data_IF_121549655356
#
_entry.id   IF_121549655356
#
_cell.length_a   1.000
_cell.length_b   1.000
_cell.length_c   1.000
_cell.angle_alpha   90.00
_cell.angle_beta   90.00
_cell.angle_gamma   90.00
#
_symmetry.space_group_name_H-M   'P 1'
#
loop_
_entity.id
_entity.type
_entity.pdbx_description
1 polymer ?
#
# COMPACT_ATOMS: atom_id res chain seq x y z
N UNK A 1 -13.28 -21.73 -2.11
CA UNK A 1 -13.97 -20.34 -1.49
C UNK A 1 -12.63 -19.37 -2.25
N UNK A 2 -13.28 -18.90 -3.25
CA UNK A 2 -12.35 -17.73 -4.09
C UNK A 2 -12.69 -16.51 -3.23
N UNK A 3 -11.86 -15.94 -2.51
CA UNK A 3 -11.82 -14.57 -1.65
C UNK A 3 -11.59 -13.76 -2.61
N UNK A 4 -12.60 -12.41 -2.54
CA UNK A 4 -12.32 -11.07 -3.81
C UNK A 4 -11.01 -10.28 -3.22
N UNK A 5 -10.21 -10.29 -4.30
CA UNK A 5 -8.91 -10.04 -3.99
C UNK A 5 -8.59 -8.46 -3.20
N UNK A 6 -9.74 -7.66 -3.15
CA UNK A 6 -9.85 -6.61 -2.49
C UNK A 6 -9.97 -7.16 -0.91
N UNK A 7 -10.24 -7.80 -0.47
CA UNK A 7 -11.13 -8.19 0.92
C UNK A 7 -9.80 -8.58 1.72
N UNK A 8 -8.21 -8.84 1.50
CA UNK A 8 -7.93 -9.62 2.81
C UNK A 8 -7.19 -7.86 3.45
N UNK A 9 -6.99 -6.79 2.41
CA UNK A 9 -6.39 -5.39 3.33
C UNK A 9 -7.28 -5.05 4.12
N UNK A 10 -8.41 -4.72 3.67
CA UNK A 10 -9.35 -4.17 4.76
C UNK A 10 -9.49 -4.77 6.08
N UNK A 11 -9.48 -6.49 5.65
CA UNK A 11 -9.76 -7.09 6.88
C UNK A 11 -8.06 -6.92 7.91
N UNK A 12 -6.73 -6.33 7.36
CA UNK A 12 -5.68 -6.75 8.57
C UNK A 12 -5.73 -5.27 8.70
N UNK A 13 -6.13 -4.26 8.06
CA UNK A 13 -6.36 -2.62 8.78
C UNK A 13 -7.17 -2.94 9.44
N UNK A 14 -8.49 -3.14 9.58
CA UNK A 14 -9.63 -4.07 10.89
C UNK A 14 -9.25 -4.37 11.86
N UNK A 15 -8.31 -5.69 11.98
CA UNK A 15 -7.99 -6.26 12.70
C UNK A 15 -6.81 -5.37 13.62
N UNK A 16 -6.21 -5.00 12.75
CA UNK A 16 -4.70 -4.01 13.51
C UNK A 16 -5.47 -2.79 14.11
N UNK A 17 -6.76 -2.62 13.47
CA UNK A 17 -7.20 -0.51 13.90
C UNK A 17 -7.71 -1.18 15.90
N UNK A 18 -7.11 -0.35 16.33
CA UNK A 18 -7.48 -0.15 17.73
C UNK A 18 -9.29 0.54 18.14
N UNK A 19 -9.63 0.17 19.35
CA UNK A 19 -10.99 0.23 19.22
C UNK A 19 -11.30 2.24 19.20
N UNK A 20 -10.38 2.43 19.54
CA UNK A 20 -10.64 4.08 19.24
C UNK A 20 -10.13 4.68 17.70
N UNK A 21 -9.82 4.02 17.06
CA UNK A 21 -9.37 4.45 15.76
C UNK A 21 -10.82 4.14 14.49
N UNK A 22 -10.50 5.21 13.82
CA UNK A 22 -11.60 5.68 12.67
C UNK A 22 -11.10 4.74 11.50
N UNK A 23 -12.07 3.56 11.00
CA UNK A 23 -11.50 2.92 9.64
C UNK A 23 -12.23 3.46 8.79
N UNK A 24 -11.90 3.80 7.53
CA UNK A 24 -12.54 4.37 6.14
C UNK A 24 -12.64 3.66 5.68
N UNK A 25 -13.19 2.89 4.59
CA UNK A 25 -13.02 1.77 3.56
C UNK A 25 -13.57 2.24 2.32
N UNK A 26 -12.76 2.83 1.14
CA UNK A 26 -13.33 3.08 -0.34
C UNK A 26 -13.08 2.07 -1.35
N UNK A 27 -14.47 2.21 -1.94
CA UNK A 27 -14.44 0.85 -2.78
C UNK A 27 -15.25 1.49 -3.86
N UNK A 28 -14.81 1.66 -5.47
CA UNK A 28 -15.73 2.09 -6.29
C UNK A 28 -16.42 1.07 -6.95
N UNK A 29 -16.38 -0.05 -6.91
CA UNK A 29 -17.12 -1.17 -7.02
C UNK A 29 -18.50 -1.57 -6.22
N UNK A 30 -19.39 -1.21 -7.14
CA UNK A 30 -20.98 -1.26 -6.56
C UNK A 30 -20.91 -2.71 -5.38
N UNK A 31 -20.58 -3.86 -6.63
CA UNK A 31 -20.69 -5.30 -5.76
C UNK A 31 -19.84 -5.43 -4.56
N UNK A 32 -18.49 -5.13 -4.63
CA UNK A 32 -17.64 -5.10 -3.77
C UNK A 32 -17.96 -3.88 -2.78
N UNK A 33 -18.44 -3.27 -2.79
CA UNK A 33 -18.97 -1.90 -1.87
C UNK A 33 -20.07 -2.83 -1.21
N UNK A 34 -20.63 -3.03 -1.49
CA UNK A 34 -22.48 -4.20 -1.19
C UNK A 34 -21.41 -5.06 -0.14
N UNK A 35 -20.49 -6.41 -0.37
CA UNK A 35 -19.79 -6.96 0.20
C UNK A 35 -18.93 -6.15 1.36
N UNK A 36 -18.22 -5.47 1.02
CA UNK A 36 -17.87 -5.14 2.34
C UNK A 36 -18.83 -4.12 3.41
N UNK A 37 -19.83 -3.52 3.23
CA UNK A 37 -20.82 -3.02 3.76
C UNK A 37 -21.37 -4.29 4.94
N UNK A 38 -21.97 -5.19 3.95
CA UNK A 38 -22.51 -6.36 4.59
C UNK A 38 -21.22 -7.14 5.89
N UNK A 39 -19.96 -6.93 5.61
CA UNK A 39 -18.85 -7.71 6.29
C UNK A 39 -18.96 -6.71 7.46
N UNK A 40 -18.28 -5.14 6.88
CA UNK A 40 -18.16 -4.11 7.95
C UNK A 40 -18.40 -3.56 8.70
N UNK A 41 -19.79 -2.88 7.71
CA UNK A 41 -21.23 -1.83 8.07
C UNK A 41 -21.81 -2.00 9.21
N UNK A 42 -21.58 -2.69 10.20
CA UNK A 42 -21.92 -3.07 11.56
C UNK A 42 -21.10 -2.51 12.79
N UNK A 43 -19.73 -2.77 12.30
CA UNK A 43 -18.87 -2.49 13.11
C UNK A 43 -18.72 -1.03 13.77
N UNK A 44 -18.09 -0.72 14.53
CA UNK A 44 -18.03 0.61 15.60
C UNK A 44 -16.89 1.42 15.04
N UNK A 45 -17.24 2.22 14.64
CA UNK A 45 -16.09 3.77 14.19
C UNK A 45 -15.18 3.04 12.75
N UNK A 46 -16.08 2.44 11.76
CA UNK A 46 -15.95 1.35 10.88
C UNK A 46 -16.89 2.20 9.70
N UNK A 47 -16.58 3.14 8.38
CA UNK A 47 -17.37 3.41 7.39
C UNK A 47 -16.92 3.41 6.16
N UNK A 48 -17.91 2.46 5.73
CA UNK A 48 -17.54 1.91 3.85
C UNK A 48 -18.15 3.08 3.05
N UNK A 49 -17.33 3.69 1.95
CA UNK A 49 -17.75 4.59 0.99
C UNK A 49 -17.54 4.09 -0.31
N UNK A 50 -18.96 4.19 -0.72
CA UNK A 50 -18.76 3.79 -2.74
C UNK A 50 -18.08 5.18 -3.21
N UNK A 51 -16.88 4.99 -3.55
CA UNK A 51 -16.34 6.19 -4.10
C UNK A 51 -14.72 5.98 -4.61
N UNK A 52 -14.20 6.26 -5.68
CA UNK A 52 -12.33 6.19 -6.06
C UNK A 52 -11.72 6.08 -4.72
N UNK A 53 -10.77 5.29 -4.23
CA UNK A 53 -10.18 5.39 -3.54
C UNK A 53 -9.10 6.57 -3.76
N UNK A 54 -8.36 7.53 -5.11
CA UNK A 54 -8.10 8.54 -5.20
C UNK A 54 -8.22 9.93 -4.66
N UNK A 55 -9.87 9.67 -5.63
CA UNK A 55 -10.66 10.68 -4.52
C UNK A 55 -10.71 11.10 -3.74
N UNK A 56 -10.67 9.81 -2.66
CA UNK A 56 -11.24 9.58 -1.40
C UNK A 56 -10.13 10.58 -1.02
N UNK A 57 -8.96 10.70 -1.00
CA UNK A 57 -7.37 11.34 -0.42
C UNK A 57 -8.15 12.79 -0.58
N UNK A 58 -8.47 13.77 -1.58
CA UNK A 58 -9.21 15.11 -1.42
C UNK A 58 -10.23 15.10 -0.08
N UNK A 59 -11.24 14.13 -0.39
CA UNK A 59 -12.52 14.11 0.83
C UNK A 59 -12.18 13.60 2.30
N UNK A 60 -10.92 12.81 2.67
CA UNK A 60 -10.41 13.04 3.76
C UNK A 60 -9.42 13.22 4.45
N UNK A 61 -8.09 14.03 3.80
CA UNK A 61 -6.98 14.48 4.10
C UNK A 61 -7.20 16.07 4.39
N UNK A 62 -6.71 16.78 5.39
CA UNK A 62 -6.09 15.90 6.23
C UNK A 62 -7.87 15.56 7.89
N UNK A 63 -8.01 14.45 7.99
CA UNK A 63 -8.49 13.44 8.99
C UNK A 63 -8.50 14.74 10.45
N UNK A 64 -10.21 14.85 11.03
CA UNK A 64 -9.96 15.61 11.85
C UNK A 64 -9.35 15.23 12.98
N UNK A 65 -8.96 13.69 13.49
CA UNK A 65 -7.79 12.88 14.54
C UNK A 65 -5.91 13.18 14.27
N UNK A 66 -5.67 14.07 13.01
CA UNK A 66 -4.58 14.83 12.96
C UNK A 66 -3.51 13.50 12.58
N UNK A 67 -4.07 12.25 12.68
CA UNK A 67 -3.25 11.00 12.54
C UNK A 67 -3.77 10.29 11.65
N UNK A 68 -3.64 9.70 10.38
CA UNK A 68 -3.92 8.92 9.66
C UNK A 68 -2.27 7.82 8.97
N UNK A 69 -3.16 6.98 8.80
CA UNK A 69 -2.12 5.48 8.06
C UNK A 69 -3.47 5.25 6.96
N UNK A 70 -3.08 5.77 5.17
CA UNK A 70 -3.35 6.04 4.33
C UNK A 70 -3.16 4.39 3.63
N UNK A 71 -3.59 3.25 3.25
CA UNK A 71 -2.73 2.30 2.96
C UNK A 71 -3.87 2.34 0.97
N UNK A 72 -2.82 2.20 -0.08
CA UNK A 72 -3.28 2.58 -1.26
C UNK A 72 -2.69 1.31 -1.79
N UNK A 73 -4.13 0.22 -2.21
CA UNK A 73 -3.74 -0.85 -2.92
C UNK A 73 -4.49 -0.99 -3.80
N UNK A 74 -4.44 -0.74 -5.11
CA UNK A 74 -5.03 -0.64 -6.29
C UNK A 74 -5.14 -1.92 -7.13
N UNK A 75 -6.26 -1.96 -7.73
CA UNK A 75 -5.97 -3.46 -9.00
C UNK A 75 -5.19 -4.38 -9.99
N UNK A 76 -3.96 -2.67 -9.91
CA UNK A 76 -3.31 -2.77 -11.46
C UNK A 76 -3.60 -3.65 -12.71
N UNK A 77 -4.98 -3.13 -12.76
CA UNK A 77 -5.60 -3.70 -14.35
C UNK A 77 -5.22 -2.73 -15.31
N UNK A 78 -4.99 -1.61 -14.51
CA UNK A 78 -4.94 -0.19 -15.75
C UNK A 78 -3.41 -0.33 -16.08
N UNK A 79 -2.72 0.27 -17.33
CA UNK A 79 -1.49 0.94 -17.63
C UNK A 79 -0.70 1.28 -16.59
N UNK A 80 -1.17 2.79 -16.63
CA UNK A 80 -0.97 3.66 -15.40
C UNK A 80 -1.56 3.93 -14.31
N UNK A 81 -1.43 2.90 -13.93
CA UNK A 81 -1.56 2.62 -12.09
C UNK A 81 -0.62 2.99 -11.56
N UNK A 82 0.54 2.86 -11.95
CA UNK A 82 2.03 3.58 -11.20
C UNK A 82 1.86 4.99 -11.43
N UNK A 83 1.00 5.36 -12.24
CA UNK A 83 1.04 6.96 -12.81
C UNK A 83 0.26 8.00 -11.54
N UNK A 84 -1.19 6.77 -11.45
CA UNK A 84 -2.12 7.44 -10.28
C UNK A 84 -1.45 7.37 -8.97
N UNK A 85 -0.97 5.96 -8.55
CA UNK A 85 -0.16 6.38 -7.30
C UNK A 85 0.84 7.15 -6.84
N UNK A 86 1.68 7.75 -7.81
CA UNK A 86 2.27 8.69 -7.95
C UNK A 86 1.80 10.39 -7.56
N UNK A 87 0.19 10.32 -8.46
CA UNK A 87 -0.05 11.97 -8.46
C UNK A 87 -1.12 11.36 -7.21
N UNK A 88 -1.40 9.90 -6.40
CA UNK A 88 -2.40 9.66 -4.96
C UNK A 88 -1.52 10.46 -3.77
N UNK A 89 0.26 9.65 -4.06
CA UNK A 89 1.07 10.48 -3.39
C UNK A 89 1.26 12.17 -2.87
N UNK A 90 1.15 12.91 -4.60
CA UNK A 90 1.28 13.86 -4.30
C UNK A 90 0.30 14.50 -3.97
N UNK A 91 -0.39 14.09 -4.34
CA UNK A 91 -1.88 15.03 -3.61
C UNK A 91 -1.96 14.65 -2.01
N UNK A 92 -1.85 13.37 -1.33
CA UNK A 92 -2.13 13.06 0.04
C UNK A 92 -0.74 14.07 0.88
N UNK A 93 0.26 13.97 0.48
CA UNK A 93 1.08 14.77 0.90
C UNK A 93 1.60 16.22 1.25
N UNK A 94 0.59 16.81 0.20
CA UNK A 94 0.13 17.82 -0.09
C UNK A 94 -0.62 18.53 1.20
N UNK A 95 -1.69 17.71 0.94
CA UNK A 95 -3.02 17.55 2.09
C UNK A 95 -2.43 17.53 3.42
N UNK A 96 -1.53 16.49 3.71
CA UNK A 96 -1.00 16.00 5.18
C UNK A 96 0.18 15.76 4.81
N UNK A 97 1.17 16.51 5.08
CA UNK A 97 2.49 16.22 5.05
C UNK A 97 2.94 15.10 6.12
N UNK A 98 2.43 15.32 7.22
CA UNK A 98 2.49 14.33 8.11
C UNK A 98 2.19 12.78 8.48
N UNK A 99 1.12 12.64 7.52
CA UNK A 99 -0.04 11.29 7.41
C UNK A 99 1.34 10.30 6.85
N UNK A 100 0.61 8.93 7.73
CA UNK A 100 1.63 7.82 6.90
C UNK A 100 1.16 7.28 5.73
N UNK A 101 1.67 7.00 4.78
CA UNK A 101 0.81 6.65 3.44
C UNK A 101 1.89 5.61 2.79
N UNK A 102 0.92 4.63 2.82
CA UNK A 102 1.20 3.08 2.02
C UNK A 102 0.78 2.97 0.73
N UNK A 103 1.72 2.62 -0.42
CA UNK A 103 1.31 1.76 -1.53
C UNK A 103 1.73 0.54 -1.74
N UNK A 104 1.07 -0.26 -1.98
CA UNK A 104 1.22 -1.89 -2.65
C UNK A 104 1.62 -1.34 -4.13
N UNK A 105 2.72 -2.48 -4.34
CA UNK A 105 2.42 -2.66 -5.99
C UNK A 105 2.94 -3.93 -6.61
N UNK A 106 2.58 -4.33 -7.29
CA UNK A 106 3.63 -5.95 -7.70
C UNK A 106 4.59 -5.68 -9.17
N UNK A 107 5.92 -6.60 -8.14
CA UNK A 107 7.06 -6.70 -8.81
C UNK A 107 6.87 -7.61 -10.17
N UNK A 108 6.54 -7.18 -11.32
CA UNK A 108 5.66 -7.53 -12.71
C UNK A 108 7.23 -7.56 -13.54
N UNK A 109 8.06 -6.56 -13.36
CA UNK A 109 9.24 -5.88 -14.29
C UNK A 109 10.36 -5.17 -13.59
N UNK A 110 11.19 -5.36 -13.17
CA UNK A 110 12.01 -3.98 -12.76
C UNK A 110 11.88 -3.16 -12.92
N UNK A 111 12.60 -2.41 -14.53
CA UNK A 111 11.76 -1.33 -15.14
C UNK A 111 11.50 -0.52 -14.69
N UNK A 112 10.24 -1.11 -14.93
CA UNK A 112 8.40 -0.20 -14.58
C UNK A 112 8.52 0.16 -12.97
N UNK A 113 9.20 -0.75 -12.40
CA UNK A 113 9.24 -0.27 -10.79
C UNK A 113 10.58 1.02 -10.52
N UNK A 114 11.25 0.87 -11.02
CA UNK A 114 12.01 1.54 -11.23
C UNK A 114 11.70 2.78 -11.87
N UNK A 115 11.16 3.36 -12.18
CA UNK A 115 10.18 4.25 -13.29
C UNK A 115 9.46 4.90 -12.15
N UNK A 116 8.86 3.85 -11.26
CA UNK A 116 7.58 4.56 -10.36
C UNK A 116 8.60 4.69 -9.18
N UNK A 117 10.07 4.51 -8.97
CA UNK A 117 10.04 4.95 -7.64
C UNK A 117 11.12 6.15 -7.71
N UNK A 118 11.89 6.33 -9.61
CA UNK A 118 12.28 7.24 -9.85
C UNK A 118 11.53 8.81 -9.86
N UNK A 119 9.59 8.24 -10.32
CA UNK A 119 8.95 9.26 -10.23
C UNK A 119 8.65 9.60 -8.98
N UNK A 120 8.39 8.64 -8.07
CA UNK A 120 8.15 9.09 -6.14
C UNK A 120 9.53 9.78 -6.02
N UNK A 121 10.56 9.75 -6.32
CA UNK A 121 12.10 10.24 -5.81
C UNK A 121 11.64 12.10 -6.13
N UNK A 122 11.15 12.04 -7.70
CA UNK A 122 11.10 13.32 -8.23
C UNK A 122 10.30 14.26 -7.66
N UNK A 123 9.19 13.78 -6.57
CA UNK A 123 8.08 14.76 -5.81
C UNK A 123 8.76 15.30 -4.78
N UNK A 124 9.94 14.81 -4.32
CA UNK A 124 10.95 15.21 -3.16
C UNK A 124 9.79 14.69 -1.69
N UNK A 125 9.24 14.26 -1.83
CA UNK A 125 7.99 13.65 -0.45
C UNK A 125 8.89 13.73 0.95
N UNK A 126 8.35 13.29 1.98
CA UNK A 126 8.94 13.14 3.30
C UNK A 126 9.47 12.23 3.21
N UNK A 127 10.55 11.84 3.94
CA UNK A 127 11.19 10.23 4.33
C UNK A 127 10.36 8.85 3.49
N UNK A 128 10.76 8.54 2.76
CA UNK A 128 10.37 7.47 2.05
C UNK A 128 10.99 6.19 1.24
N UNK A 129 11.09 5.26 1.99
CA UNK A 129 11.38 3.52 1.67
C UNK A 129 10.67 2.80 1.21
N UNK A 130 10.94 1.57 0.41
CA UNK A 130 10.70 0.35 -0.31
C UNK A 130 10.90 -0.46 0.01
N UNK A 131 10.21 -1.22 0.65
CA UNK A 131 10.32 -2.81 0.69
C UNK A 131 9.52 -3.63 -0.54
N UNK A 132 10.65 -4.39 -0.50
CA UNK A 132 10.22 -5.78 -2.02
C UNK A 132 10.61 -7.32 -1.09
N UNK A 133 9.40 -7.80 -1.43
CA UNK A 133 9.32 -8.90 -1.44
C UNK A 133 9.39 -9.78 -2.53
N UNK A 134 10.35 -10.71 -3.20
CA UNK A 134 10.71 -11.17 -4.27
C UNK A 134 10.51 -12.71 -4.01
N UNK A 135 9.34 -13.78 -4.34
CA UNK A 135 9.33 -15.10 -4.26
C UNK A 135 9.19 -15.68 -5.71
N UNK A 136 10.42 -15.06 -6.31
CA UNK A 136 11.00 -15.69 -7.70
C UNK A 136 12.31 -14.73 -7.90
N UNK A 137 13.44 -15.02 -8.52
CA UNK A 137 14.19 -14.42 -9.25
C UNK A 137 13.84 -13.85 -10.62
N UNK A 138 14.48 -13.01 -11.43
CA UNK A 138 14.37 -11.86 -12.43
C UNK A 138 13.64 -12.79 -13.64
N UNK A 139 14.58 -13.89 -13.66
CA UNK A 139 14.75 -14.89 -14.50
C UNK A 139 13.54 -16.11 -14.71
N UNK A 140 12.32 -16.07 -13.83
CA UNK A 140 11.73 -16.80 -13.53
C UNK A 140 10.10 -16.26 -14.94
N UNK A 141 9.42 -17.36 -15.51
CA UNK A 141 8.24 -17.20 -16.09
C UNK A 141 7.66 -16.61 -15.35
N UNK A 142 6.85 -16.34 -14.20
CA UNK A 142 5.96 -16.08 -13.20
C UNK A 142 5.44 -14.60 -13.51
N UNK A 143 4.22 -14.32 -14.41
CA UNK A 143 3.74 -13.02 -14.30
C UNK A 143 4.05 -11.67 -12.90
N UNK A 144 3.93 -12.35 -12.04
CA UNK A 144 4.34 -11.24 -10.64
C UNK A 144 5.36 -12.35 -9.79
N UNK A 145 6.51 -11.24 -9.86
CA UNK A 145 7.76 -12.31 -9.06
C UNK A 145 7.80 -11.88 -7.45
N UNK A 146 7.18 -11.15 -7.32
CA UNK A 146 7.07 -10.55 -5.59
C UNK A 146 5.95 -9.29 -6.05
N UNK A 147 5.87 -8.64 -4.18
CA UNK A 147 5.55 -7.10 -4.64
C UNK A 147 6.37 -6.74 -3.60
N UNK A 148 5.72 -5.09 -3.66
CA UNK A 148 6.65 -4.16 -3.30
C UNK A 148 5.44 -3.26 -1.96
N UNK A 149 6.19 -2.44 -1.40
CA UNK A 149 5.14 -1.70 0.01
C UNK A 149 6.13 -0.26 -0.23
N UNK A 150 5.70 1.16 -0.31
CA UNK A 150 6.33 2.08 -1.02
C UNK A 150 5.48 2.01 0.39
N UNK A 151 6.22 3.46 1.40
CA UNK A 151 6.10 3.53 2.81
C UNK A 151 6.68 5.10 2.76
N UNK A 152 5.91 5.90 2.89
CA UNK A 152 5.77 7.97 3.57
C UNK A 152 5.42 7.93 4.57
N UNK A 153 6.98 8.21 5.11
CA UNK A 153 6.73 8.63 6.53
C UNK A 153 6.81 7.90 7.45
N UNK A 154 7.88 7.19 6.89
CA UNK A 154 7.73 5.30 7.96
C UNK A 154 7.69 5.71 9.33
N UNK A 155 6.64 4.60 10.79
CA UNK A 155 7.52 5.03 11.55
C UNK A 155 8.64 4.80 12.10
N UNK A 156 8.98 5.64 13.43
CA UNK A 156 10.25 5.04 14.04
C UNK A 156 10.93 3.96 14.16
N UNK A 157 11.96 3.57 13.68
CA UNK A 157 12.50 2.02 13.72
C UNK A 157 11.37 0.50 13.33
N UNK A 158 10.86 1.53 11.67
CA UNK A 158 9.85 0.74 11.31
C UNK A 158 11.01 -0.35 10.67
N UNK A 159 12.16 0.25 10.23
CA UNK A 159 12.53 -0.42 8.83
C UNK A 159 13.40 -1.21 9.20
N UNK A 160 13.51 -1.51 10.50
CA UNK A 160 14.89 -2.90 11.30
C UNK A 160 13.86 -3.69 11.58
N UNK A 161 12.63 -3.65 12.21
CA UNK A 161 11.31 -4.55 12.12
C UNK A 161 11.37 -5.01 11.04
N UNK A 162 10.79 -4.65 9.79
CA UNK A 162 10.57 -4.82 8.57
C UNK A 162 11.62 -5.44 8.06
N UNK A 163 12.84 -5.28 8.29
CA UNK A 163 13.94 -6.14 7.32
C UNK A 163 13.72 -7.48 7.79
N UNK A 164 13.38 -7.99 9.19
CA UNK A 164 13.64 -9.12 10.15
C UNK A 164 12.61 -10.12 9.49
N UNK A 165 11.25 -9.42 9.09
CA UNK A 165 10.03 -9.55 8.56
C UNK A 165 9.84 -10.14 7.26
N UNK A 166 10.82 -9.55 6.11
CA UNK A 166 11.23 -9.58 5.17
C UNK A 166 11.70 -10.40 4.98
N UNK A 167 13.11 -11.13 6.02
CA UNK A 167 13.91 -12.00 5.42
C UNK A 167 13.54 -13.20 5.69
N UNK A 168 12.83 -13.20 7.15
CA UNK A 168 11.84 -14.48 7.01
C UNK A 168 11.09 -14.83 6.19
N UNK A 169 9.77 -14.07 5.43
CA UNK A 169 8.82 -14.11 4.40
C UNK A 169 9.79 -14.86 3.05
N UNK A 170 11.06 -14.19 2.82
CA UNK A 170 11.59 -14.06 1.51
C UNK A 170 11.84 -15.90 1.18
N UNK A 171 12.55 -16.27 2.66
CA UNK A 171 12.78 -18.03 3.13
C UNK A 171 11.36 -18.85 2.57
N UNK A 172 10.24 -18.37 3.72
CA UNK A 172 9.35 -18.93 3.83
C UNK A 172 8.01 -18.86 2.67
N UNK A 173 8.41 -18.20 1.58
CA UNK A 173 7.43 -17.93 0.86
C UNK A 173 7.95 -17.82 -0.87
N UNK A 174 8.87 -18.74 -0.46
CA UNK A 174 10.17 -18.49 -2.33
C UNK A 174 9.46 -19.81 -2.82
N UNK A 175 9.16 -19.75 -4.02
CA UNK A 175 8.62 -20.24 -4.60
C UNK A 175 9.37 -21.19 -5.54
N UNK A 176 10.03 -19.78 -6.42
CA UNK A 176 11.71 -20.58 -6.85
C UNK A 176 12.86 -20.16 -6.63
N UNK A 177 14.04 -20.64 -7.16
CA UNK A 177 15.28 -20.18 -6.88
C UNK A 177 15.62 -18.40 -7.22
N UNK A 178 16.45 -17.56 -6.35
CA UNK A 178 16.55 -16.09 -6.65
C UNK A 178 15.29 -15.20 -5.70
N UNK A 179 14.55 -16.28 -4.97
CA UNK A 179 13.31 -15.47 -3.82
C UNK A 179 14.44 -14.50 -3.34
N UNK A 180 13.74 -13.40 -2.85
CA UNK A 180 14.89 -12.49 -2.01
C UNK A 180 14.32 -11.17 -1.49
N UNK A 181 14.54 -10.75 -0.58
CA UNK A 181 13.66 -8.54 -0.44
C UNK A 181 14.99 -8.27 -0.37
N UNK A 182 14.34 -6.62 -0.40
CA UNK A 182 15.04 -5.63 -0.90
C UNK A 182 14.47 -4.78 -0.26
N UNK A 183 15.55 -3.82 0.88
CA UNK A 183 14.94 -2.66 1.59
C UNK A 183 15.50 -1.06 1.02
N UNK A 184 14.96 -0.06 0.40
CA UNK A 184 15.27 0.81 -0.22
C UNK A 184 14.82 2.03 0.47
N UNK A 185 15.90 3.18 0.50
CA UNK A 185 15.55 4.46 1.03
C UNK A 185 14.87 5.13 -0.23
N UNK A 186 14.04 5.41 -0.63
CA UNK A 186 13.87 6.28 -1.96
C UNK A 186 13.86 7.85 -1.66
N UNK A 187 13.67 8.31 -0.10
CA UNK A 187 14.42 9.51 0.59
C UNK A 187 14.49 9.10 1.82
N UNK A 188 15.73 9.54 2.18
CA UNK A 188 16.32 8.99 3.36
C UNK A 188 15.54 10.44 4.44
N UNK A 189 15.61 9.63 5.74
CA UNK A 189 15.48 10.74 6.59
C UNK A 189 16.93 11.52 7.10
N UNK A 190 16.30 12.59 7.66
CA UNK A 190 17.36 13.89 7.67
C UNK A 190 18.21 13.65 9.14
#
# INVERSE_FOLDING_TARGET
>A
VAWPRSSVAWRIARMLARPVDRVVLCEQHPDECNGLRAEFGGLARTEVREMDGYAALRALLPPPERRALVLLDPPFEAQDEFAQIVDAIREGVSRFSSGVLAAWYPLTGRARVEEFLTAVRALRPPPAVAFELMVAGEASMLKMKGCGLLVINPPWQYEGTAREVLSFLAGALAQEPGGAERVEWIVPPA
#
